data_IF_461417138453
#
_entry.id   IF_461417138453
#
_cell.length_a   1.000
_cell.length_b   1.000
_cell.length_c   1.000
_cell.angle_alpha   90.00
_cell.angle_beta   90.00
_cell.angle_gamma   90.00
#
_symmetry.space_group_name_H-M   'P 1'
#
loop_
_entity.id
_entity.type
_entity.pdbx_description
1 polymer ?
#
# COMPACT_ATOMS: atom_id res chain seq x y z
N UNK A 1 6.15 -12.63 -2.69
CA UNK A 1 5.15 -11.88 -2.14
C UNK A 1 4.04 -10.43 -3.25
N UNK A 2 5.05 -9.63 -3.38
CA UNK A 2 4.50 -8.68 -4.77
C UNK A 2 3.79 -8.91 -5.55
N UNK A 3 5.25 -9.99 -6.32
CA UNK A 3 4.37 -10.76 -7.56
C UNK A 3 3.42 -11.38 -7.89
N UNK A 4 2.98 -12.53 -6.55
CA UNK A 4 1.54 -12.93 -6.19
C UNK A 4 1.03 -12.48 -6.25
N UNK A 5 0.96 -11.27 -5.86
CA UNK A 5 -0.14 -10.38 -5.40
C UNK A 5 -0.73 -9.74 -7.01
N UNK A 6 0.14 -9.50 -7.60
CA UNK A 6 -0.03 -9.04 -9.07
C UNK A 6 -1.15 -10.26 -9.85
N UNK A 7 -0.99 -11.15 -9.61
CA UNK A 7 -1.35 -12.52 -9.67
C UNK A 7 -3.04 -13.17 -9.25
N UNK A 8 -2.95 -12.45 -7.79
CA UNK A 8 -4.02 -13.17 -7.26
C UNK A 8 -4.92 -11.43 -7.05
N UNK A 9 -4.45 -9.95 -7.52
CA UNK A 9 -5.42 -9.21 -7.65
C UNK A 9 -5.12 -8.68 -8.74
N UNK A 10 -6.12 -8.60 -9.58
CA UNK A 10 -5.98 -8.20 -11.31
C UNK A 10 -5.37 -6.31 -11.24
N UNK A 11 -4.36 -6.60 -10.58
CA UNK A 11 -3.09 -5.17 -10.68
C UNK A 11 -2.44 -5.63 -11.40
N UNK A 12 -2.13 -4.52 -11.76
CA UNK A 12 -0.63 -3.96 -12.66
C UNK A 12 0.65 -3.86 -11.91
N UNK A 13 0.62 -3.16 -10.72
CA UNK A 13 1.23 -3.55 -9.33
C UNK A 13 1.03 -3.32 -8.16
N UNK A 14 1.95 -3.78 -7.41
CA UNK A 14 1.80 -3.00 -5.68
C UNK A 14 2.46 -3.25 -4.85
N UNK A 15 2.26 -2.19 -4.11
CA UNK A 15 3.48 -1.93 -2.76
C UNK A 15 2.93 -1.93 -1.78
N UNK A 16 3.44 -2.36 -0.72
CA UNK A 16 3.45 -1.89 0.69
C UNK A 16 4.70 -1.06 1.70
N UNK A 17 3.41 -0.26 2.14
CA UNK A 17 4.08 1.04 3.14
C UNK A 17 4.14 0.49 4.96
N UNK A 18 5.19 0.36 5.23
CA UNK A 18 4.67 0.38 6.80
C UNK A 18 5.57 1.81 7.31
N UNK A 19 5.12 1.54 8.84
CA UNK A 19 6.15 2.94 9.70
C UNK A 19 7.43 2.41 9.64
N UNK A 20 7.90 3.36 9.45
CA UNK A 20 9.73 3.33 9.56
C UNK A 20 10.38 3.35 11.16
N UNK A 21 11.49 3.41 11.46
CA UNK A 21 11.70 3.26 12.82
C UNK A 21 11.55 5.01 13.53
N UNK A 22 11.68 5.55 12.69
CA UNK A 22 11.23 7.34 12.82
C UNK A 22 9.86 8.21 12.99
N UNK A 23 9.12 7.03 12.82
CA UNK A 23 7.69 7.28 12.78
C UNK A 23 7.01 7.60 11.36
N UNK A 24 7.88 7.97 10.57
CA UNK A 24 7.20 8.11 8.90
C UNK A 24 7.03 6.81 8.43
N UNK A 25 6.14 6.79 7.33
CA UNK A 25 5.56 5.93 6.55
C UNK A 25 6.58 5.59 5.71
N UNK A 26 7.15 4.41 4.81
CA UNK A 26 8.37 4.01 4.09
C UNK A 26 8.32 3.00 3.40
N UNK A 27 8.11 2.69 2.57
CA UNK A 27 8.33 1.91 1.21
C UNK A 27 9.03 0.44 1.89
N UNK A 28 8.09 -0.29 2.00
CA UNK A 28 8.77 -1.76 2.50
C UNK A 28 8.99 -2.60 1.42
N UNK A 29 7.97 -2.64 0.44
CA UNK A 29 8.34 -3.20 -0.74
C UNK A 29 7.44 -2.83 -1.73
N UNK A 30 7.74 -3.06 -3.32
CA UNK A 30 6.84 -2.89 -4.24
C UNK A 30 7.33 -3.98 -5.28
N UNK A 31 6.15 -3.61 -6.57
CA UNK A 31 6.95 -4.66 -7.28
C UNK A 31 7.55 -4.30 -8.64
N UNK A 32 7.03 -3.08 -9.02
CA UNK A 32 8.61 -2.37 -9.68
C UNK A 32 9.02 -0.75 -9.14
N UNK A 33 9.35 -0.35 -9.99
CA UNK A 33 9.67 1.33 -9.76
C UNK A 33 8.82 2.48 -10.26
N UNK A 34 7.21 1.90 -10.76
CA UNK A 34 6.36 2.44 -11.19
C UNK A 34 5.35 2.42 -10.30
N UNK A 35 5.37 1.24 -9.16
CA UNK A 35 4.72 1.29 -8.04
C UNK A 35 5.15 1.98 -6.97
N UNK A 36 6.12 1.96 -6.59
CA UNK A 36 7.22 2.82 -6.10
C UNK A 36 6.91 4.39 -5.96
N UNK A 37 7.12 5.03 -7.41
CA UNK A 37 6.37 6.50 -7.76
C UNK A 37 5.02 6.58 -7.19
N UNK A 38 4.21 5.71 -7.71
CA UNK A 38 2.44 5.62 -7.19
C UNK A 38 2.54 5.62 -5.69
N UNK A 39 3.18 5.10 -5.32
CA UNK A 39 3.21 4.84 -3.37
C UNK A 39 3.46 5.86 -3.09
N UNK A 40 4.15 6.45 -3.40
CA UNK A 40 5.38 8.35 -3.08
C UNK A 40 4.17 9.48 -3.27
N UNK A 41 3.24 9.77 -4.18
CA UNK A 41 2.08 10.18 -4.58
C UNK A 41 1.31 10.92 -3.54
N UNK A 42 1.02 10.01 -2.85
CA UNK A 42 -0.02 10.36 -1.48
C UNK A 42 0.91 10.72 -0.71
N UNK A 43 1.85 10.62 -0.71
CA UNK A 43 2.69 11.09 0.69
C UNK A 43 2.94 12.85 0.12
N UNK A 44 3.19 12.88 -1.55
CA UNK A 44 3.43 14.10 -1.75
C UNK A 44 2.14 15.02 -2.19
N UNK A 45 0.47 14.58 -2.40
CA UNK A 45 -0.50 15.04 -2.61
C UNK A 45 -1.09 15.82 -0.90
N UNK A 46 -0.33 14.86 -0.24
CA UNK A 46 -1.21 14.80 1.64
C UNK A 46 -2.50 14.49 1.56
N UNK A 47 -3.03 13.54 0.34
CA UNK A 47 -4.11 12.94 0.37
C UNK A 47 -4.17 11.96 -0.43
N UNK A 48 -5.16 11.19 -0.21
CA UNK A 48 -5.28 9.71 -1.06
C UNK A 48 -6.18 8.64 -0.72
N UNK A 49 -5.86 7.65 -1.83
CA UNK A 49 -6.93 6.16 -0.92
C UNK A 49 -6.61 5.68 -0.03
N UNK A 50 -4.67 5.36 0.62
CA UNK A 50 -4.06 5.03 0.91
C UNK A 50 -4.58 6.15 2.79
N UNK A 51 -3.88 7.22 2.74
CA UNK A 51 -4.30 8.13 3.50
C UNK A 51 -5.80 7.73 4.39
N UNK A 52 -6.43 8.07 3.15
CA UNK A 52 -8.48 7.82 3.72
C UNK A 52 -8.30 6.44 4.61
N UNK A 53 -7.71 5.38 3.93
CA UNK A 53 -8.14 3.63 4.50
C UNK A 53 -7.21 4.14 5.62
N UNK A 54 -5.96 4.63 6.37
CA UNK A 54 -5.54 4.61 7.26
C UNK A 54 -6.11 5.44 8.13
N UNK A 55 -7.00 6.67 7.56
CA UNK A 55 -8.13 7.68 8.67
C UNK A 55 -9.29 6.69 9.06
N UNK A 56 -9.96 6.50 8.20
CA UNK A 56 -11.08 5.15 8.06
C UNK A 56 -10.90 3.92 8.91
N UNK A 57 -9.70 3.29 8.89
CA UNK A 57 -9.50 1.97 9.63
C UNK A 57 -10.19 0.75 8.73
N UNK A 58 -9.99 1.38 7.19
CA UNK A 58 -10.81 0.17 5.71
C UNK A 58 -10.14 0.42 4.52
N UNK A 59 -10.70 -0.87 4.58
CA UNK A 59 -10.01 -0.79 2.85
C UNK A 59 -10.77 0.46 2.30
N UNK A 60 -10.08 1.12 0.86
CA UNK A 60 -10.54 2.44 0.16
C UNK A 60 -9.69 2.28 -0.95
N UNK A 61 -11.05 1.92 -1.79
CA UNK A 61 -11.13 1.81 -3.51
C UNK A 61 -11.45 2.65 -4.47
N UNK A 62 -10.51 3.09 -5.52
CA UNK A 62 -11.18 3.60 -6.78
C UNK A 62 -10.67 3.38 -7.85
N UNK A 63 -11.98 2.31 -8.30
CA UNK A 63 -11.88 1.79 -9.49
C UNK A 63 -11.36 2.43 -11.03
N UNK A 64 -12.44 3.68 -10.46
CA UNK A 64 -11.71 5.05 -11.33
C UNK A 64 -11.36 6.10 -10.84
N UNK A 65 -10.49 6.72 -11.02
CA UNK A 65 -9.77 8.16 -10.10
C UNK A 65 -10.35 9.19 -11.00
N UNK A 66 -11.09 9.28 -11.88
CA UNK A 66 -11.50 10.51 -12.77
C UNK A 66 -12.85 10.03 -11.93
N UNK A 67 -13.60 9.53 -11.46
CA UNK A 67 -14.21 9.95 -10.36
C UNK A 67 -14.17 10.46 -9.07
N UNK A 68 -13.72 9.63 -8.75
CA UNK A 68 -12.73 10.41 -7.55
C UNK A 68 -12.30 11.95 -7.58
N UNK A 69 -11.57 12.54 -8.98
CA UNK A 69 -11.80 13.49 -8.81
C UNK A 69 -11.57 14.84 -7.39
N UNK A 70 -12.71 14.88 -7.42
CA UNK A 70 -13.48 15.56 -6.30
C UNK A 70 -12.89 15.38 -4.97
N UNK A 71 -12.50 13.76 -4.53
CA UNK A 71 -12.06 13.36 -3.17
C UNK A 71 -11.00 13.77 -2.89
N UNK A 72 -10.17 13.33 -3.61
CA UNK A 72 -8.26 13.30 -3.86
C UNK A 72 -8.23 14.35 -5.11
N UNK A 73 -8.35 15.67 -5.45
CA UNK A 73 -7.69 16.37 -6.33
C UNK A 73 -6.58 16.50 -6.69
N UNK A 74 -5.69 17.10 -5.95
CA UNK A 74 -3.99 17.04 -5.69
C UNK A 74 -3.67 15.11 -6.09
N UNK A 75 -4.01 14.15 -5.36
CA UNK A 75 -3.96 13.27 -5.49
C UNK A 75 -4.10 12.61 -7.22
N UNK A 76 -5.11 12.61 -7.40
CA UNK A 76 -5.92 12.40 -8.99
C UNK A 76 -4.51 13.00 -9.95
N UNK A 77 -4.48 14.11 -9.89
CA UNK A 77 -3.53 15.56 -10.80
C UNK A 77 -2.39 14.56 -10.77
N UNK A 78 -1.52 14.50 -9.98
CA UNK A 78 -0.17 13.65 -10.05
C UNK A 78 -0.58 12.27 -10.26
N UNK A 79 -0.97 11.67 -10.14
CA UNK A 79 -1.53 10.03 -10.34
C UNK A 79 -1.81 9.96 -11.97
N UNK A 80 -2.40 10.52 -12.19
CA UNK A 80 -2.91 10.64 -13.95
C UNK A 80 -1.73 11.18 -14.54
N UNK A 81 -0.79 11.80 -14.17
CA UNK A 81 0.46 12.24 -14.92
C UNK A 81 1.33 10.69 -14.50
N UNK A 82 1.14 10.21 -13.79
CA UNK A 82 2.17 9.05 -13.90
C UNK A 82 1.11 7.73 -14.55
N UNK A 83 0.31 7.85 -14.90
CA UNK A 83 -0.74 6.91 -15.88
C UNK A 83 -1.59 5.86 -14.71
N UNK A 84 -1.75 6.31 -13.38
CA UNK A 84 -2.47 5.66 -12.55
C UNK A 84 -4.16 6.26 -12.74
N UNK A 85 -4.65 4.73 -13.18
CA UNK A 85 -6.04 5.01 -12.98
C UNK A 85 -6.80 4.11 -12.31
N UNK A 86 -5.95 3.32 -11.48
CA UNK A 86 -7.43 2.83 -10.75
C UNK A 86 -6.42 2.78 -9.54
N UNK A 87 -6.90 2.34 -8.37
CA UNK A 87 -6.36 2.03 -7.01
C UNK A 87 -6.79 0.96 -5.85
N UNK A 88 -6.55 0.71 -5.41
CA UNK A 88 -6.64 -0.27 -3.97
C UNK A 88 -6.18 -0.09 -3.01
N UNK A 89 -6.73 -0.07 -1.95
CA UNK A 89 -5.59 0.22 -0.36
C UNK A 89 -6.26 -0.62 0.52
N UNK A 90 -5.38 -1.24 1.30
CA UNK A 90 -5.67 -1.78 2.14
C UNK A 90 -4.61 -1.59 3.48
N UNK A 91 -5.77 -1.16 4.46
CA UNK A 91 -4.82 -1.37 5.62
C UNK A 91 -4.35 -2.90 6.46
N UNK A 92 -3.40 -2.75 6.46
CA UNK A 92 -2.54 -4.40 7.30
C UNK A 92 -2.09 -4.13 8.57
N UNK A 93 -3.01 -4.84 8.87
CA UNK A 93 -2.26 -5.29 11.07
C UNK A 93 -0.62 -5.25 10.93
N UNK A 94 0.16 -4.86 11.03
CA UNK A 94 1.64 -5.07 11.81
C UNK A 94 1.90 -5.19 13.54
N UNK A 95 0.91 -4.74 14.39
CA UNK A 95 1.05 -5.09 15.66
C UNK A 95 1.65 -3.72 15.66
N UNK A 96 1.60 -2.53 15.10
CA UNK A 96 2.67 -1.57 16.07
C UNK A 96 1.30 -0.35 16.19
N UNK A 97 0.16 -0.43 16.47
CA UNK A 97 -0.78 0.35 16.75
C UNK A 97 -1.02 1.60 15.71
N UNK A 98 -0.26 1.25 14.35
CA UNK A 98 -0.27 2.01 13.52
C UNK A 98 -0.22 1.17 11.79
N UNK A 99 -1.43 0.88 11.52
CA UNK A 99 -1.24 -0.06 10.32
C UNK A 99 -0.12 -0.11 8.94
N UNK A 100 0.17 -0.80 8.97
CA UNK A 100 0.82 -0.93 7.20
C UNK A 100 0.12 -0.18 6.44
N UNK A 101 0.05 -0.41 4.72
CA UNK A 101 -0.64 -0.35 4.01
C UNK A 101 -0.04 -1.25 2.46
N UNK A 102 -1.19 -1.95 2.00
CA UNK A 102 -1.34 -2.52 1.09
C UNK A 102 -1.56 -1.75 0.07
N UNK A 103 -1.12 -1.59 -1.34
CA UNK A 103 -1.79 -0.87 -2.31
C UNK A 103 -1.50 -1.40 -3.42
N UNK A 104 -2.85 -1.71 -4.03
CA UNK A 104 -2.78 -1.93 -6.02
C UNK A 104 -2.86 -1.08 -6.92
N UNK A 105 -2.21 -1.02 -7.93
CA UNK A 105 -2.53 0.21 -8.94
C UNK A 105 -2.94 -0.69 -10.32
N UNK A 106 -3.84 -0.04 -11.18
CA UNK A 106 -4.03 -0.64 -12.58
C UNK A 106 -4.15 0.96 -13.13
N UNK A 107 -3.20 0.64 -14.60
CA UNK A 107 -3.10 1.80 -15.64
C UNK A 107 -4.80 1.58 -16.41
N UNK A 108 -5.66 1.07 -16.35
CA UNK A 108 -6.89 1.04 -16.64
C UNK A 108 -7.78 0.93 -15.98
N UNK A 109 -9.14 1.88 -15.66
CA UNK A 109 -10.11 1.82 -14.47
C UNK A 109 -11.08 0.15 -14.85
N UNK A 110 -11.44 0.32 -13.47
CA UNK A 110 -12.21 -1.36 -13.31
C UNK A 110 -11.92 -1.43 -11.75
N UNK A 111 -13.68 -2.22 -11.54
CA UNK A 111 -13.27 -2.69 -9.95
C UNK A 111 -12.62 -4.15 -10.13
N UNK A 112 -12.03 -3.84 -8.98
CA UNK A 112 -11.70 -5.65 -8.51
C UNK A 112 -13.20 -6.60 -8.67
N UNK A 113 -13.02 -7.85 -9.46
CA UNK A 113 -14.30 -8.68 -9.32
C UNK A 113 -13.90 -8.89 -7.34
N UNK A 114 -15.11 -9.44 -7.45
CA UNK A 114 -15.38 -10.28 -5.73
C UNK A 114 -14.51 -11.20 -5.91
N UNK A 115 -14.49 -12.09 -6.41
CA UNK A 115 -13.17 -13.47 -5.33
C UNK A 115 -11.82 -12.77 -5.27
N UNK A 116 -11.53 -11.88 -6.32
CA UNK A 116 -10.07 -11.02 -6.14
C UNK A 116 -9.59 -10.31 -4.58
N UNK A 117 -11.05 -9.61 -4.06
CA UNK A 117 -11.21 -8.80 -2.94
C UNK A 117 -11.05 -10.00 -1.86
N UNK A 118 -11.37 -11.16 -1.66
CA UNK A 118 -11.26 -12.27 -1.16
C UNK A 118 -9.92 -12.83 -0.83
N UNK A 119 -9.15 -13.04 -1.93
CA UNK A 119 -7.93 -12.78 -2.15
C UNK A 119 -7.00 -11.69 -1.47
N UNK A 120 -7.43 -10.54 -1.90
CA UNK A 120 -7.09 -9.49 -0.60
C UNK A 120 -7.02 -9.86 0.18
N UNK A 121 -7.73 -10.41 1.04
CA UNK A 121 -7.55 -10.92 2.50
C UNK A 121 -6.51 -11.75 2.91
N UNK A 122 -6.30 -12.57 1.81
CA UNK A 122 -4.81 -13.84 2.36
C UNK A 122 -3.76 -12.77 2.20
N UNK A 123 -3.29 -11.84 1.10
CA UNK A 123 -1.93 -10.88 0.86
C UNK A 123 -1.91 -10.39 2.07
N UNK A 124 -3.08 -9.69 2.62
CA UNK A 124 -2.99 -8.63 3.74
C UNK A 124 -2.47 -9.47 5.19
N UNK A 125 -2.55 -11.06 5.08
CA UNK A 125 -2.39 -11.73 6.15
C UNK A 125 -1.18 -12.17 5.96
N UNK A 126 -0.94 -12.31 5.11
CA UNK A 126 0.60 -12.68 4.68
C UNK A 126 1.56 -11.16 4.92
N UNK A 127 1.70 -10.25 4.08
CA UNK A 127 2.01 -8.84 4.32
C UNK A 127 2.03 -8.79 6.02
N UNK A 128 0.92 -8.90 6.77
CA UNK A 128 0.88 -8.57 7.97
C UNK A 128 1.82 -9.75 9.23
N UNK A 129 2.24 -10.89 8.62
CA UNK A 129 3.22 -11.99 8.87
C UNK A 129 4.54 -11.22 8.66
N UNK A 130 4.70 -11.17 7.37
CA UNK A 130 5.84 -10.50 6.91
C UNK A 130 6.80 -9.37 7.50
N UNK A 131 5.64 -8.50 7.66
CA UNK A 131 6.17 -7.08 8.47
C UNK A 131 6.47 -7.65 9.96
N UNK A 132 5.91 -8.39 10.52
CA UNK A 132 6.28 -8.50 12.20
C UNK A 132 7.34 -9.25 12.05
N UNK A 133 7.54 -10.18 11.00
CA UNK A 133 8.80 -10.59 10.67
C UNK A 133 10.24 -10.10 10.79
N UNK A 134 10.11 -9.34 9.64
CA UNK A 134 11.27 -8.02 9.85
C UNK A 134 11.57 -7.57 10.87
N UNK A 135 10.66 -7.14 11.39
CA UNK A 135 10.89 -5.86 12.79
C UNK A 135 11.46 -6.86 13.65
N UNK A 136 11.00 -7.80 14.23
CA UNK A 136 11.94 -8.94 15.17
C UNK A 136 13.25 -9.19 14.80
N UNK A 137 13.25 -9.42 13.63
CA UNK A 137 14.83 -9.33 12.82
C UNK A 137 15.34 -8.19 13.07
N UNK A 138 14.98 -7.14 12.97
CA UNK A 138 15.59 -5.84 12.73
C UNK A 138 16.01 -5.49 14.44
N UNK A 139 15.22 -5.64 15.24
CA UNK A 139 15.25 -5.60 16.53
C UNK A 139 16.17 -6.78 17.28
N UNK A 140 16.56 -7.75 16.49
CA UNK A 140 17.63 -8.91 17.27
C UNK A 140 18.68 -7.95 16.89
N UNK A 141 19.13 -7.37 15.45
CA UNK A 141 20.03 -7.15 15.02
C UNK A 141 20.73 -5.67 15.70
N UNK A 142 19.61 -4.70 16.53
CA UNK A 142 20.10 -3.73 16.88
C UNK A 142 20.02 -4.18 18.58
N UNK A 143 19.61 -5.02 18.87
CA UNK A 143 19.70 -5.62 20.41
C UNK A 143 21.50 -5.89 20.62
N UNK A 144 22.13 -6.63 19.44
CA UNK A 144 23.50 -7.45 19.58
C UNK A 144 24.22 -5.99 19.25
N UNK A 145 24.11 -4.98 18.73
CA UNK A 145 24.82 -4.04 18.79
C UNK A 145 24.93 -2.50 19.72
N UNK A 146 24.00 -3.10 20.29
CA UNK A 146 24.15 -2.24 21.67
C UNK A 146 25.09 -2.81 23.27
N UNK A 147 25.60 -4.34 23.09
CA UNK A 147 26.60 -4.98 23.82
C UNK A 147 27.69 -4.65 23.64
N UNK A 148 28.51 -3.65 22.88
CA UNK A 148 29.76 -3.85 22.89
C UNK A 148 30.20 -2.04 23.08
#
# INVERSE_FOLDING_TARGET
>A
MCEVAIECLDVDAVAISARGTHGTRELAAATDGWATRAAELEATAGEGPGHDALILGGEVSAPDLDEARHRWPRYRALAGELGVAAVFAWPVPDGTGAPALLTGFRRQPGALPYQERVDAAALIALAAKALRYDRERAGRAGGEANKE
#
